data_IF_428682328813
#
_entry.id   IF_428682328813
#
_cell.length_a   1.000
_cell.length_b   1.000
_cell.length_c   1.000
_cell.angle_alpha   90.00
_cell.angle_beta   90.00
_cell.angle_gamma   90.00
#
_symmetry.space_group_name_H-M   'P 1'
#
loop_
_entity.id
_entity.type
_entity.pdbx_description
1 polymer ?
#
# COMPACT_ATOMS: atom_id res chain seq x y z
N UNK A 1 -0.05 -16.58 -10.86
CA UNK A 1 -0.72 -15.55 -9.32
C UNK A 1 -1.90 -15.42 -9.50
N UNK A 2 -2.80 -15.11 -8.28
CA UNK A 2 -4.17 -14.85 -7.83
C UNK A 2 -4.51 -14.06 -6.16
N UNK A 3 -4.72 -12.85 -6.27
CA UNK A 3 -5.40 -12.19 -5.15
C UNK A 3 -6.35 -13.08 -4.59
N UNK A 4 -5.75 -13.65 -3.50
CA UNK A 4 -7.22 -14.17 -2.34
C UNK A 4 -7.61 -13.80 -1.27
N UNK A 5 -7.17 -12.61 -1.07
CA UNK A 5 -7.59 -11.88 0.31
C UNK A 5 -6.77 -10.16 0.37
N UNK A 6 -7.63 -9.52 0.83
CA UNK A 6 -7.09 -8.11 1.28
C UNK A 6 -7.45 -7.51 2.03
N UNK A 7 -6.74 -7.45 3.13
CA UNK A 7 -6.35 -7.22 4.75
C UNK A 7 -6.17 -4.97 4.45
N UNK A 8 -7.19 -4.59 5.29
CA UNK A 8 -6.88 -2.98 5.35
C UNK A 8 -7.26 -3.00 6.93
N UNK A 9 -5.81 -2.05 7.40
CA UNK A 9 -5.66 -2.24 8.38
C UNK A 9 -5.36 -0.58 9.01
N UNK A 10 -6.43 0.32 9.78
CA UNK A 10 -5.62 1.21 10.46
C UNK A 10 -4.52 1.36 11.15
N UNK A 11 -3.95 2.22 11.50
CA UNK A 11 -2.47 2.02 12.15
C UNK A 11 -2.59 3.70 12.70
N UNK A 12 -2.61 3.75 13.78
CA UNK A 12 -1.55 5.18 14.63
C UNK A 12 -0.11 5.32 14.07
N UNK A 13 0.28 5.69 13.92
CA UNK A 13 1.91 5.61 14.14
C UNK A 13 2.61 6.45 14.97
N UNK A 14 3.18 5.99 16.19
CA UNK A 14 4.33 6.82 17.26
C UNK A 14 4.76 7.96 16.29
N UNK A 15 4.70 9.27 16.52
CA UNK A 15 5.27 10.30 16.22
C UNK A 15 6.48 10.70 17.23
N UNK A 16 7.59 11.20 16.73
CA UNK A 16 8.80 11.34 17.56
C UNK A 16 8.40 12.44 18.56
N UNK A 17 9.01 12.20 19.64
CA UNK A 17 8.76 12.92 21.11
C UNK A 17 8.89 14.73 21.22
N UNK A 18 9.55 15.09 20.03
CA UNK A 18 9.97 16.98 19.54
C UNK A 18 7.94 16.82 19.55
N UNK A 19 7.69 16.27 18.81
CA UNK A 19 6.00 16.70 18.19
C UNK A 19 4.80 16.74 19.31
N UNK A 20 5.54 16.05 20.71
CA UNK A 20 4.58 15.90 21.91
C UNK A 20 4.54 17.45 22.79
N UNK A 21 3.71 18.16 21.85
CA UNK A 21 3.95 19.53 22.19
C UNK A 21 2.53 19.96 21.47
N UNK A 22 1.85 21.55 21.69
CA UNK A 22 0.68 21.56 21.64
C UNK A 22 1.01 22.58 19.84
N UNK A 23 2.41 22.95 19.78
CA UNK A 23 2.67 23.36 18.28
C UNK A 23 2.47 21.82 17.06
N UNK A 24 3.35 20.89 17.72
CA UNK A 24 3.73 19.93 16.64
C UNK A 24 2.41 18.78 16.60
N UNK A 25 1.34 19.28 17.88
CA UNK A 25 -0.07 17.99 17.34
C UNK A 25 -0.56 19.14 16.49
N UNK A 26 -0.83 20.24 16.34
CA UNK A 26 -0.94 21.20 15.36
C UNK A 26 -0.56 20.83 13.72
N UNK A 27 0.69 20.67 13.90
CA UNK A 27 1.46 21.15 12.68
C UNK A 27 1.55 19.22 12.01
N UNK A 28 1.46 18.52 12.73
CA UNK A 28 1.69 17.02 12.69
C UNK A 28 0.43 16.32 13.03
N UNK A 29 -1.26 17.05 12.41
CA UNK A 29 -2.55 16.44 12.37
C UNK A 29 -2.77 15.76 11.75
N UNK A 30 -3.46 14.20 12.03
CA UNK A 30 -3.30 13.34 11.30
C UNK A 30 -2.66 12.76 10.67
N UNK A 31 -1.37 13.15 10.52
CA UNK A 31 0.09 12.49 9.69
C UNK A 31 0.25 11.03 10.82
N UNK A 32 -0.22 10.81 11.42
CA UNK A 32 0.11 10.00 12.61
C UNK A 32 -1.00 8.32 11.79
N UNK A 33 -2.57 8.79 11.30
CA UNK A 33 -3.14 8.01 10.81
C UNK A 33 -2.70 7.76 9.49
N UNK A 34 -2.67 6.37 9.75
CA UNK A 34 -2.12 5.32 8.09
C UNK A 34 -3.13 3.89 7.73
N UNK A 35 -3.20 3.74 6.68
CA UNK A 35 -3.96 2.18 6.87
C UNK A 35 -3.08 1.34 5.36
N UNK A 36 -2.79 0.62 6.30
CA UNK A 36 -2.01 -0.47 5.59
C UNK A 36 -2.47 -1.55 4.89
N UNK A 37 -2.26 -2.02 3.66
CA UNK A 37 -3.00 -2.75 2.99
C UNK A 37 -1.79 -4.24 2.90
N UNK A 38 -2.75 -5.48 3.41
CA UNK A 38 -1.88 -6.73 2.97
C UNK A 38 -2.50 -6.64 1.70
N UNK A 39 -1.96 -7.56 0.76
CA UNK A 39 -2.53 -8.46 -0.34
C UNK A 39 -1.92 -9.81 -0.31
N UNK A 40 -2.90 -11.01 -0.21
CA UNK A 40 -2.55 -12.27 -0.26
C UNK A 40 -2.68 -12.71 -1.17
N UNK A 41 -1.87 -13.43 -1.91
CA UNK A 41 -2.01 -14.87 -3.35
C UNK A 41 -1.96 -15.64 -2.80
N UNK A 42 -2.47 -16.72 -3.71
CA UNK A 42 -2.40 -18.22 -4.16
C UNK A 42 -1.17 -19.05 -3.89
N UNK A 43 -0.34 -18.67 -4.64
CA UNK A 43 0.99 -18.60 -4.22
C UNK A 43 1.97 -18.66 -2.81
N UNK A 44 0.93 -17.83 -2.15
CA UNK A 44 1.63 -17.68 -0.38
C UNK A 44 2.38 -16.27 -0.71
N UNK A 45 2.39 -15.51 -1.69
CA UNK A 45 3.51 -14.25 -1.73
C UNK A 45 2.32 -13.37 -0.75
N UNK A 46 3.14 -12.57 0.20
CA UNK A 46 1.95 -11.16 0.35
C UNK A 46 2.74 -9.61 0.31
N UNK A 47 1.39 -8.85 -0.55
CA UNK A 47 2.51 -7.66 -0.95
C UNK A 47 1.87 -6.93 0.08
N UNK A 48 2.66 -5.48 0.72
CA UNK A 48 2.33 -4.32 1.47
C UNK A 48 1.88 -2.89 0.37
N UNK A 49 1.66 -2.16 1.03
CA UNK A 49 1.80 -0.86 1.05
C UNK A 49 0.49 -0.09 2.09
N UNK A 50 0.75 1.38 2.02
CA UNK A 50 1.01 2.35 3.31
C UNK A 50 0.51 3.35 2.48
N UNK A 51 -0.45 3.96 2.88
CA UNK A 51 -0.28 5.60 2.80
C UNK A 51 -1.12 6.18 4.37
N UNK A 52 -1.26 7.72 3.82
CA UNK A 52 -1.37 8.50 5.31
C UNK A 52 -2.80 8.94 4.38
N UNK A 53 -4.05 7.91 4.64
CA UNK A 53 -5.32 8.23 3.89
C UNK A 53 -6.03 7.31 5.36
N UNK A 54 -6.97 8.33 6.16
CA UNK A 54 -7.66 8.39 7.23
C UNK A 54 -8.48 7.08 6.25
N UNK A 55 -9.22 7.05 5.05
CA UNK A 55 -10.28 6.47 4.80
C UNK A 55 -10.62 5.10 4.69
N UNK A 56 -11.15 4.34 4.89
CA UNK A 56 -11.71 3.27 5.07
C UNK A 56 -11.63 2.89 3.25
N UNK A 57 -10.80 1.58 2.94
CA UNK A 57 -10.67 1.56 1.40
C UNK A 57 -12.31 0.38 1.36
N UNK A 58 -13.17 1.36 0.54
CA UNK A 58 -14.52 0.87 0.85
C UNK A 58 -14.70 -0.89 -0.27
N UNK A 59 -15.04 -1.44 0.46
CA UNK A 59 -15.39 -2.48 -0.30
C UNK A 59 -15.80 -3.26 -1.70
N UNK A 60 -16.25 -2.36 -2.07
CA UNK A 60 -16.84 -2.03 -3.53
C UNK A 60 -15.47 -1.75 -4.08
N UNK A 61 -14.35 -1.32 -3.58
CA UNK A 61 -12.89 -0.66 -4.16
C UNK A 61 -12.33 -3.08 -4.47
N UNK A 62 -11.97 -3.29 -3.38
CA UNK A 62 -11.67 -4.43 -2.89
C UNK A 62 -12.16 -5.78 -3.85
N UNK A 63 -13.69 -5.76 -3.57
CA UNK A 63 -14.05 -6.91 -4.34
C UNK A 63 -13.96 -7.54 -5.47
N UNK A 64 -13.86 -6.55 -6.45
CA UNK A 64 -13.96 -6.84 -8.04
C UNK A 64 -11.91 -7.19 -8.44
N UNK A 65 -11.23 -7.28 -7.08
CA UNK A 65 -9.42 -7.39 -7.48
C UNK A 65 -9.69 -9.34 -7.19
N UNK A 66 -10.64 -9.65 -5.86
CA UNK A 66 -10.48 -11.11 -5.49
C UNK A 66 -10.34 -12.25 -6.53
N UNK A 67 -9.13 -12.55 -6.93
CA UNK A 67 -9.55 -13.88 -7.96
C UNK A 67 -8.76 -13.57 -9.09
N UNK A 68 -8.39 -11.71 -9.18
CA UNK A 68 -7.58 -11.32 -10.33
C UNK A 68 -5.90 -11.35 -10.04
N UNK A 69 -5.46 -11.83 -11.47
CA UNK A 69 -4.20 -11.46 -11.16
C UNK A 69 -3.69 -10.44 -10.97
N UNK A 70 -2.81 -9.52 -10.01
CA UNK A 70 -1.81 -8.36 -9.65
C UNK A 70 -1.85 -7.55 -10.69
N UNK A 71 -0.92 -8.42 -11.87
CA UNK A 71 -0.69 -7.66 -12.94
C UNK A 71 -1.55 -7.44 -14.05
N UNK A 72 -3.33 -7.64 -13.78
CA UNK A 72 -4.01 -6.69 -14.77
C UNK A 72 -4.20 -5.33 -14.07
N UNK A 73 -3.92 -5.15 -13.02
CA UNK A 73 -3.69 -3.70 -12.51
C UNK A 73 -2.78 -2.39 -12.60
N UNK A 74 -1.71 -3.08 -13.61
CA UNK A 74 -0.61 -2.03 -14.02
C UNK A 74 -1.44 -0.76 -14.14
N UNK A 75 -0.46 0.31 -13.59
CA UNK A 75 -1.16 1.73 -13.84
C UNK A 75 -2.24 1.67 -12.97
N UNK A 76 -2.76 0.80 -12.09
CA UNK A 76 -3.99 1.56 -11.57
C UNK A 76 -4.17 3.01 -10.88
N UNK A 77 -5.53 3.69 -10.40
CA UNK A 77 -5.62 4.89 -9.89
C UNK A 77 -6.71 4.26 -8.89
N UNK A 78 -5.89 3.25 -8.04
CA UNK A 78 -6.48 3.01 -6.93
C UNK A 78 -6.22 3.98 -5.59
N UNK A 79 -6.72 3.71 -4.57
CA UNK A 79 -6.32 3.86 -3.34
C UNK A 79 -4.51 3.34 -2.98
N UNK A 80 -3.84 4.78 -2.92
CA UNK A 80 -2.56 4.42 -2.64
C UNK A 80 -1.87 3.22 -1.73
N UNK A 81 -2.23 2.97 -0.90
CA UNK A 81 -1.73 1.81 -0.17
C UNK A 81 -2.25 0.39 -1.04
N UNK A 82 -3.45 0.56 -1.60
CA UNK A 82 -3.44 -0.71 -2.15
C UNK A 82 -2.50 -0.95 -3.39
N UNK A 83 -2.78 0.76 -4.39
CA UNK A 83 -2.04 0.34 -5.28
C UNK A 83 -0.46 -0.06 -5.13
N UNK A 84 0.32 0.69 -3.78
CA UNK A 84 1.46 -0.16 -3.64
C UNK A 84 1.66 -1.42 -3.22
N UNK A 85 0.39 -2.43 -2.23
CA UNK A 85 0.45 -3.42 -2.23
C UNK A 85 0.89 -4.19 -3.65
N UNK A 86 0.00 -3.71 -4.57
CA UNK A 86 0.00 -4.46 -5.49
C UNK A 86 1.19 -4.18 -6.28
N UNK A 87 2.07 -3.42 -6.24
CA UNK A 87 3.34 -3.40 -6.66
C UNK A 87 4.16 -4.14 -6.08
N UNK A 88 4.07 -4.28 -4.65
CA UNK A 88 4.83 -4.88 -3.93
C UNK A 88 4.99 -6.74 -4.23
N UNK A 89 3.79 -6.88 -4.23
CA UNK A 89 3.55 -8.55 -4.22
C UNK A 89 3.49 -8.58 -6.13
N UNK A 90 3.61 -7.86 -7.03
CA UNK A 90 4.51 -8.16 -8.47
C UNK A 90 5.78 -8.25 -8.28
N UNK A 91 6.11 -7.09 -7.86
CA UNK A 91 7.77 -7.22 -7.86
C UNK A 91 8.46 -8.51 -6.99
N UNK A 92 7.96 -8.83 -5.90
CA UNK A 92 8.10 -10.14 -4.87
C UNK A 92 7.95 -11.47 -5.85
N UNK A 93 6.75 -11.44 -7.04
CA UNK A 93 6.63 -12.69 -7.77
C UNK A 93 7.64 -12.92 -8.80
N UNK A 94 8.19 -11.61 -9.68
CA UNK A 94 8.93 -11.61 -10.11
C UNK A 94 10.77 -11.24 -10.17
N UNK A 95 10.63 -11.56 -8.35
CA UNK A 95 12.01 -11.19 -7.96
C UNK A 95 13.14 -10.37 -8.51
N UNK A 96 11.99 -9.27 -9.05
CA UNK A 96 12.27 -7.49 -9.25
C UNK A 96 12.56 -6.52 -8.16
N UNK A 97 12.85 -5.42 -7.83
CA UNK A 97 12.56 -3.95 -7.40
C UNK A 97 11.16 -3.19 -8.43
N UNK A 98 10.27 -3.11 -7.40
CA UNK A 98 9.06 -2.24 -8.03
C UNK A 98 9.57 -1.68 -9.33
N UNK A 99 10.73 -0.35 -9.68
CA UNK A 99 10.46 0.16 -10.18
C UNK A 99 10.69 -0.03 -11.68
N UNK A 100 11.26 -1.85 -11.38
CA UNK A 100 11.02 -2.07 -12.68
C UNK A 100 9.52 -2.48 -13.55
N UNK A 101 8.75 -2.59 -13.03
CA UNK A 101 7.57 -2.32 -13.54
C UNK A 101 6.83 -0.77 -13.78
N UNK A 102 7.59 0.24 -12.76
CA UNK A 102 6.96 1.55 -13.66
C UNK A 102 8.49 2.01 -14.51
N UNK A 103 9.29 1.64 -15.15
CA UNK A 103 10.29 2.19 -16.11
C UNK A 103 11.77 1.99 -16.17
N UNK A 104 12.56 2.06 -16.74
CA UNK A 104 13.89 2.72 -16.20
C UNK A 104 14.30 3.74 -15.08
N UNK A 105 15.70 3.18 -14.55
CA UNK A 105 16.09 3.40 -13.58
C UNK A 105 16.79 5.12 -13.67
N UNK A 106 16.06 6.05 -13.33
CA UNK A 106 16.99 6.99 -13.71
C UNK A 106 17.73 8.26 -12.57
N UNK A 107 17.69 7.54 -11.47
CA UNK A 107 18.33 7.93 -10.50
C UNK A 107 18.60 6.96 -9.01
N UNK A 108 20.00 7.09 -8.69
CA UNK A 108 20.19 5.98 -7.37
C UNK A 108 19.73 6.58 -6.22
N UNK A 109 19.67 7.62 -5.63
CA UNK A 109 18.90 8.66 -4.69
C UNK A 109 19.11 9.82 -5.13
#
# INVERSE_FOLDING_TARGET
MKITDIEVIPIAMPLAKRYDNHHGRTRMYDIDQHVVVKIHTDNGLVGYGDYEDRSAIASEEIEPLIGRNPFDFLHNNFNMALGMALYDVMGKYLEVPAYKLLGQKVRDA
#
